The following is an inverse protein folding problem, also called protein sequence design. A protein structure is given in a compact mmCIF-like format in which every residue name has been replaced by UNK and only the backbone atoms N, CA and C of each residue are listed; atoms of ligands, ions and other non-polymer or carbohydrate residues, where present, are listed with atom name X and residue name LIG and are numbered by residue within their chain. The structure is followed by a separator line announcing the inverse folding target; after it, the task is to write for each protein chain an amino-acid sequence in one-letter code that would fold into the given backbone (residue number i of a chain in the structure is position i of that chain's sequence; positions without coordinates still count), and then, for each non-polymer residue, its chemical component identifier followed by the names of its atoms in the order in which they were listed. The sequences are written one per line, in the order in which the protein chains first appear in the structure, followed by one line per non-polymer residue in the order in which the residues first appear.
data_IF_250240610036
#
_entry.id   IF_250240610036
#
_cell.length_a   1.000
_cell.length_b   1.000
_cell.length_c   1.000
_cell.angle_alpha   90.00
_cell.angle_beta   90.00
_cell.angle_gamma   90.00
#
_symmetry.space_group_name_H-M   'P 1'
#
loop_
_entity.id
_entity.type
_entity.pdbx_description
1 polymer ?
#
# COMPACT_ATOMS: atom_id res chain seq x y z
N UNK A 1 20.78 1.59 -4.43
CA UNK A 1 20.21 1.77 -3.18
C UNK A 1 19.05 2.57 -2.70
N UNK A 2 18.69 2.39 -1.65
CA UNK A 2 17.67 2.60 -1.21
C UNK A 2 17.31 4.44 -1.34
N UNK A 3 16.55 4.98 -1.28
CA UNK A 3 16.16 6.33 -0.61
C UNK A 3 14.85 6.53 0.23
N UNK A 4 15.00 5.16 1.43
CA UNK A 4 14.04 5.04 2.31
C UNK A 4 15.02 5.96 3.56
N UNK A 5 14.97 6.69 4.11
CA UNK A 5 15.05 7.59 5.15
C UNK A 5 14.97 7.51 6.36
N UNK A 6 15.22 7.28 7.64
CA UNK A 6 14.64 7.17 8.91
C UNK A 6 13.50 7.71 8.90
N UNK A 7 12.52 6.82 9.21
CA UNK A 7 11.32 7.45 9.72
C UNK A 7 10.74 7.36 8.37
N UNK A 8 10.68 6.81 7.54
CA UNK A 8 10.06 6.25 6.08
C UNK A 8 10.02 5.18 5.69
N UNK A 9 8.56 4.62 5.13
CA UNK A 9 8.73 2.96 4.64
C UNK A 9 8.57 3.10 3.12
N UNK A 10 9.23 2.50 2.36
CA UNK A 10 9.47 2.19 0.88
C UNK A 10 7.88 1.54 0.57
N UNK A 11 6.36 2.60 -0.17
CA UNK A 11 5.30 2.28 -0.59
C UNK A 11 5.65 1.74 -2.09
N UNK A 12 5.26 0.21 -2.65
CA UNK A 12 4.93 0.43 -4.05
C UNK A 12 3.42 -0.44 -4.08
N UNK A 13 2.32 0.09 -4.89
CA UNK A 13 1.52 -0.17 -5.46
C UNK A 13 1.35 -0.54 -6.44
N UNK A 14 0.74 -2.00 -6.80
CA UNK A 14 1.15 -2.36 -8.20
C UNK A 14 0.41 -3.15 -8.77
N UNK A 15 0.09 -3.31 -10.42
CA UNK A 15 -0.69 -4.57 -10.65
C UNK A 15 0.16 -5.28 -11.68
N UNK A 16 -0.57 -6.11 -12.00
CA UNK A 16 -0.01 -7.09 -13.05
C UNK A 16 0.94 -6.37 -14.03
N UNK A 17 0.15 -5.26 -14.45
CA UNK A 17 0.68 -4.78 -15.98
C UNK A 17 1.30 -3.41 -15.52
N UNK A 18 1.08 -2.99 -14.09
CA UNK A 18 1.60 -1.78 -14.25
C UNK A 18 2.11 -1.13 -12.67
N UNK A 19 2.84 0.19 -12.53
CA UNK A 19 3.22 0.25 -11.37
C UNK A 19 2.44 1.74 -10.81
N UNK A 20 1.89 1.62 -10.18
CA UNK A 20 0.71 2.79 -9.57
C UNK A 20 1.33 3.93 -8.78
N UNK A 21 2.53 3.24 -7.89
CA UNK A 21 2.72 4.27 -6.98
C UNK A 21 4.21 3.76 -6.81
N UNK A 22 5.46 4.25 -6.54
CA UNK A 22 6.59 3.52 -5.89
C UNK A 22 7.91 4.78 -5.21
N UNK A 23 7.73 4.33 -3.89
CA UNK A 23 8.46 5.67 -3.14
C UNK A 23 8.40 5.83 -1.99
N UNK A 24 9.23 6.62 -1.02
CA UNK A 24 9.11 6.97 0.16
C UNK A 24 7.86 7.13 0.42
N UNK A 25 6.80 6.68 1.91
CA UNK A 25 6.13 7.59 2.84
C UNK A 25 6.23 7.57 3.70
N UNK A 26 5.41 8.44 4.60
CA UNK A 26 6.00 8.25 5.69
C UNK A 26 4.97 7.61 6.89
N UNK A 27 3.61 7.33 6.49
CA UNK A 27 2.67 6.11 6.55
C UNK A 27 1.94 5.24 5.86
N UNK A 28 1.23 4.54 5.52
CA UNK A 28 0.34 3.94 4.84
C UNK A 28 -0.64 3.48 6.01
N UNK A 29 -2.18 2.96 5.15
CA UNK A 29 -3.09 2.81 5.67
C UNK A 29 -3.70 2.00 4.67
N UNK A 30 -3.97 0.62 4.98
CA UNK A 30 -4.30 -0.45 3.65
C UNK A 30 -5.87 -1.11 4.58
N UNK A 31 -6.35 -1.31 3.37
CA UNK A 31 -7.68 -2.22 3.54
C UNK A 31 -7.78 -3.40 3.67
N UNK A 32 -7.63 -4.15 4.47
CA UNK A 32 -7.73 -5.92 4.67
C UNK A 32 -9.01 -6.15 4.87
N UNK A 33 -8.90 -7.47 4.69
CA UNK A 33 -10.78 -8.21 4.38
C UNK A 33 -10.85 -8.05 6.25
N UNK A 34 -10.33 -8.04 7.05
CA UNK A 34 -10.96 -8.13 8.64
C UNK A 34 -10.42 -6.72 8.84
N UNK A 35 -10.37 -5.01 8.28
CA UNK A 35 -10.48 -4.35 8.79
C UNK A 35 -8.66 -3.29 8.22
N UNK A 36 -8.69 -2.24 8.56
CA UNK A 36 -7.52 -1.33 8.25
C UNK A 36 -6.30 -1.54 9.03
N UNK A 37 -5.48 -1.39 8.14
CA UNK A 37 -3.79 -2.11 8.68
C UNK A 37 -3.08 -0.41 8.69
N UNK A 38 -2.32 0.12 9.71
CA UNK A 38 -1.66 1.31 9.79
C UNK A 38 -0.15 1.09 9.42
N UNK A 39 0.34 1.65 8.66
CA UNK A 39 1.94 0.63 8.37
C UNK A 39 3.02 1.94 8.47
N UNK A 40 3.44 1.51 9.43
CA UNK A 40 4.74 2.64 10.48
C UNK A 40 5.55 2.02 10.23
N UNK A 41 6.95 3.13 10.11
CA UNK A 41 8.30 2.98 10.34
C UNK A 41 8.38 1.65 11.31
N UNK A 42 9.54 0.83 11.26
CA UNK A 42 9.23 -0.06 11.70
C UNK A 42 8.00 -1.11 11.92
N UNK A 43 7.64 -1.26 11.13
CA UNK A 43 6.94 -2.20 11.38
C UNK A 43 7.19 -3.71 11.23
N UNK A 44 6.42 -4.42 11.60
CA UNK A 44 6.72 -6.10 12.02
C UNK A 44 6.44 -6.25 10.38
N UNK A 45 7.09 -7.82 9.97
CA UNK A 45 6.81 -8.22 8.39
C UNK A 45 5.16 -9.07 8.83
N UNK A 46 4.35 -9.36 7.50
CA UNK A 46 3.23 -9.21 7.99
C UNK A 46 2.55 -9.97 6.11
N UNK A 47 1.65 -10.66 5.91
CA UNK A 47 1.54 -10.89 4.33
C UNK A 47 -0.34 -11.10 4.59
N UNK A 48 -0.87 -10.29 3.69
CA UNK A 48 -2.43 -10.34 4.25
C UNK A 48 -3.06 -10.16 3.60
N UNK A 49 -4.53 -10.40 3.31
CA UNK A 49 -5.50 -10.15 1.86
C UNK A 49 -5.91 -8.33 1.79
N UNK A 50 -6.02 -8.20 1.06
CA UNK A 50 -6.72 -7.18 0.88
C UNK A 50 -8.08 -6.94 0.58
N UNK A 51 -8.94 -6.07 1.33
CA UNK A 51 -10.52 -5.89 1.30
C UNK A 51 -10.61 -4.69 0.18
N UNK A 52 -12.07 -4.50 0.29
CA UNK A 52 -12.47 -3.25 -0.81
C UNK A 52 -12.77 -1.91 0.29
N UNK A 53 -11.82 -1.43 -0.38
CA UNK A 53 -11.50 0.36 0.06
C UNK A 53 -10.55 1.43 -0.57
N UNK A 54 -9.62 1.40 0.57
CA UNK A 54 -8.93 2.86 -0.26
C UNK A 54 -7.79 2.56 0.67
N UNK A 55 -6.35 2.58 -0.33
CA UNK A 55 -5.06 2.48 0.63
C UNK A 55 -4.89 4.14 0.09
N UNK A 56 -4.53 4.52 1.81
CA UNK A 56 -4.03 6.36 1.96
C UNK A 56 -2.72 6.09 2.38
N UNK A 57 -1.82 7.08 2.00
CA UNK A 57 -0.50 7.15 2.12
C UNK A 57 0.29 8.64 2.24
N UNK A 58 0.62 9.11 2.83
CA UNK A 58 1.24 10.19 3.26
C UNK A 58 2.83 10.50 2.29
N UNK A 59 2.65 11.02 1.58
CA UNK A 59 4.26 11.59 0.44
C UNK A 59 4.23 12.60 0.29
N UNK A 60 5.27 13.04 0.45
CA UNK A 60 6.06 15.07 0.01
C UNK A 60 4.96 15.69 1.09
N UNK A 61 4.34 15.22 1.98
CA UNK A 61 3.20 16.19 2.70
C UNK A 61 2.08 16.34 2.15
N UNK A 62 1.67 15.10 1.41
CA UNK A 62 0.30 15.45 0.88
C UNK A 62 -0.53 13.78 0.77
N UNK A 63 -1.71 13.86 1.56
CA UNK A 63 -2.25 12.32 1.62
C UNK A 63 -2.93 12.31 0.26
N UNK A 64 -2.67 10.77 -0.09
CA UNK A 64 -3.13 10.20 -1.17
C UNK A 64 -3.24 8.72 -1.07
N UNK A 65 -5.01 8.81 -2.07
CA UNK A 65 -5.62 7.73 -2.24
C UNK A 65 -6.52 7.30 -3.30
N UNK A 66 -6.62 6.09 -3.00
CA UNK A 66 -6.79 4.76 -4.05
C UNK A 66 -7.60 3.45 -3.98
N UNK A 67 -8.91 3.45 -4.23
CA UNK A 67 -9.30 2.27 -4.31
C UNK A 67 -9.28 1.10 -4.74
N UNK A 68 -9.55 0.40 -3.91
CA UNK A 68 -8.94 -1.28 -4.73
C UNK A 68 -10.42 -1.96 -3.82
N UNK A 69 -10.35 -3.19 -4.66
CA UNK A 69 -11.72 -4.07 -4.55
C UNK A 69 -10.55 -5.16 -3.44
N UNK A 70 -9.17 -5.66 -4.57
CA UNK A 70 -8.61 -6.92 -4.06
C UNK A 70 -7.23 -7.14 -4.25
N UNK A 71 -6.69 -7.55 -3.76
CA UNK A 71 -5.61 -7.84 -3.53
C UNK A 71 -4.91 -8.45 -2.73
N UNK A 72 -2.97 -7.94 -2.15
CA UNK A 72 -2.49 -8.77 -1.31
C UNK A 72 -1.65 -7.80 -0.91
N UNK A 73 -1.51 -7.27 0.33
CA UNK A 73 -0.10 -6.99 1.12
C UNK A 73 0.77 -7.71 1.21
N UNK A 74 1.67 -7.42 1.42
CA UNK A 74 2.84 -7.38 1.96
C UNK A 74 4.32 -6.17 2.80
N UNK A 75 4.57 -6.78 4.05
CA UNK A 75 5.27 -5.53 4.48
C UNK A 75 6.14 -6.50 4.87
N UNK A 76 7.60 -6.05 5.00
CA UNK A 76 8.45 -6.41 5.27
C UNK A 76 9.18 -5.06 6.20
N UNK A 77 10.45 -5.44 6.54
CA UNK A 77 11.18 -4.67 7.45
C UNK A 77 11.00 -2.93 7.10
N UNK A 78 11.04 -2.82 5.91
CA UNK A 78 11.42 -1.49 5.43
C UNK A 78 9.89 -1.40 4.04
N UNK A 79 9.57 -1.96 3.71
CA UNK A 79 9.28 -2.01 2.83
C UNK A 79 7.70 -2.54 2.67
N UNK A 80 6.66 -1.98 1.64
CA UNK A 80 5.60 -2.28 1.65
C UNK A 80 4.77 -2.78 0.37
N UNK A 81 4.56 -3.77 -0.04
CA UNK A 81 4.39 -3.83 -1.16
C UNK A 81 3.05 -3.75 -1.29
N UNK A 82 1.67 -3.35 -2.09
CA UNK A 82 0.49 -3.73 -2.29
C UNK A 82 0.39 -4.16 -3.55
N UNK A 83 0.00 -5.46 -3.74
CA UNK A 83 -0.27 -5.86 -4.70
C UNK A 83 -1.99 -6.08 -5.12
N UNK A 84 -2.48 -5.03 -5.97
CA UNK A 84 -3.63 -4.85 -6.67
C UNK A 84 -4.23 -5.73 -7.74
N UNK A 85 -4.98 -6.57 -7.67
CA UNK A 85 -5.94 -7.49 -8.30
C UNK A 85 -6.82 -7.15 -9.20
N UNK A 86 -7.33 -5.82 -8.63
CA UNK A 86 -8.76 -5.28 -8.77
C UNK A 86 -8.55 -4.00 -8.54
N UNK A 87 -8.67 -2.79 -8.89
CA UNK A 87 -8.97 -1.64 -8.54
C UNK A 87 -10.49 -1.41 -8.45
N UNK A 88 -10.77 -0.57 -7.86
CA UNK A 88 -12.07 -0.48 -7.54
C UNK A 88 -12.46 0.71 -8.65
N UNK A 89 -14.10 0.04 -8.97
CA UNK A 89 -14.77 0.25 -10.16
C UNK A 89 -14.20 -0.03 -11.35
N UNK A 90 -13.02 -1.06 -11.24
CA UNK A 90 -12.85 -2.37 -12.22
C UNK A 90 -13.83 -3.35 -12.09
N UNK A 91 -13.94 -4.21 -13.46
CA UNK A 91 -14.64 -4.84 -13.54
C UNK A 91 -16.39 -4.71 -13.65
N UNK A 92 -16.43 -3.46 -13.60
CA UNK A 92 -17.57 -3.05 -13.57
C UNK A 92 -18.52 -2.60 -14.96
N UNK A 93 -19.70 -3.64 -15.49
CA UNK A 93 -19.99 -3.51 -16.69
C UNK A 93 -20.59 -1.87 -17.22
#
# INVERSE_FOLDING_TARGET
MSAVQPGQVHLSIVTPEQVLFDGPVEWARVPLEDGLIGIWPGHDSLIATLGPGEVEYLAGGEVARLGVESGHLRVTESRCVVMVSLLAGEGEA
#
